data_IF_976793289032
#
_entry.id   IF_976793289032
#
_cell.length_a   1.000
_cell.length_b   1.000
_cell.length_c   1.000
_cell.angle_alpha   90.00
_cell.angle_beta   90.00
_cell.angle_gamma   90.00
#
_symmetry.space_group_name_H-M   'P 1'
#
loop_
_entity.id
_entity.type
_entity.pdbx_description
1 polymer ?
#
# COMPACT_ATOMS: atom_id res chain seq x y z
N UNK A 1 -0.29 -29.23 4.04
CA UNK A 1 1.08 -28.28 4.59
C UNK A 1 0.58 -27.16 3.38
N UNK A 2 -0.24 -26.14 3.07
CA UNK A 2 -0.57 -25.01 2.14
C UNK A 2 0.20 -23.65 2.52
N UNK A 3 1.04 -23.68 1.70
CA UNK A 3 2.08 -22.65 1.10
C UNK A 3 1.51 -22.24 -0.20
N UNK A 4 0.21 -21.02 -0.44
CA UNK A 4 -0.29 -20.48 -1.54
C UNK A 4 -0.60 -19.68 -0.94
N UNK A 5 0.08 -18.07 0.09
CA UNK A 5 -0.17 -17.35 0.62
C UNK A 5 0.64 -16.47 0.54
N UNK A 6 1.98 -16.90 -0.73
CA UNK A 6 2.58 -15.55 -1.00
C UNK A 6 2.00 -14.88 -2.27
N UNK A 7 2.14 -13.99 -2.09
CA UNK A 7 2.39 -12.91 -3.84
C UNK A 7 1.33 -12.89 -4.06
N UNK A 8 -0.19 -12.98 -4.03
CA UNK A 8 -0.90 -12.11 -4.74
C UNK A 8 -1.14 -10.73 -4.51
N UNK A 9 -0.68 -9.97 -4.91
CA UNK A 9 -0.82 -8.81 -5.46
C UNK A 9 -2.20 -8.89 -6.00
N UNK A 10 -3.02 -7.96 -5.86
CA UNK A 10 -4.51 -7.89 -6.11
C UNK A 10 -3.76 -7.41 -7.78
N UNK A 11 -4.90 -7.99 -8.65
CA UNK A 11 -4.98 -7.81 -10.26
C UNK A 11 -4.91 -6.28 -10.67
N UNK A 12 -5.51 -5.63 -9.32
CA UNK A 12 -5.88 -4.07 -9.91
C UNK A 12 -4.48 -3.56 -8.95
N UNK A 13 -4.13 -3.72 -8.09
CA UNK A 13 -2.48 -2.94 -7.31
C UNK A 13 -1.37 -3.35 -8.38
N UNK A 14 -1.36 -4.30 -9.26
CA UNK A 14 -0.30 -4.43 -10.40
C UNK A 14 -0.73 -3.12 -11.33
N UNK A 15 -2.06 -3.46 -11.91
CA UNK A 15 -1.91 -2.21 -12.96
C UNK A 15 -1.86 -0.73 -12.63
N UNK A 16 -2.47 -0.85 -10.77
CA UNK A 16 -1.69 0.83 -10.46
C UNK A 16 -0.10 0.96 -10.39
N UNK A 17 0.30 -0.15 -9.92
CA UNK A 17 1.79 0.39 -9.61
C UNK A 17 2.97 0.09 -11.43
N UNK A 18 1.85 -0.43 -12.12
CA UNK A 18 2.40 -0.47 -13.70
C UNK A 18 2.61 1.11 -14.18
N UNK A 19 0.68 1.84 -14.16
CA UNK A 19 0.84 3.00 -14.64
C UNK A 19 1.36 4.50 -14.02
N UNK A 20 1.61 4.03 -12.59
CA UNK A 20 2.30 4.98 -11.54
C UNK A 20 4.03 4.66 -12.05
N UNK A 21 4.63 3.86 -12.65
CA UNK A 21 6.13 3.32 -12.57
C UNK A 21 6.16 4.20 -14.05
N UNK A 22 5.58 4.29 -15.47
CA UNK A 22 5.42 5.02 -15.67
C UNK A 22 5.31 6.73 -16.09
N UNK A 23 4.75 7.22 -14.87
CA UNK A 23 3.94 8.59 -14.93
C UNK A 23 5.42 9.03 -13.79
N UNK A 24 4.90 8.39 -12.36
CA UNK A 24 6.18 8.77 -11.19
C UNK A 24 7.01 7.47 -10.93
N UNK A 25 8.18 7.49 -11.71
CA UNK A 25 8.52 6.26 -11.41
C UNK A 25 9.90 6.11 -9.95
N UNK A 26 9.66 7.23 -9.88
CA UNK A 26 10.52 7.94 -8.04
C UNK A 26 9.49 7.11 -6.82
N UNK A 27 8.26 7.61 -7.27
CA UNK A 27 6.95 6.57 -6.20
C UNK A 27 6.82 5.56 -6.44
N UNK A 28 7.44 4.87 -7.38
CA UNK A 28 7.07 3.19 -7.91
C UNK A 28 7.98 2.91 -7.10
N UNK A 29 9.46 3.25 -7.79
CA UNK A 29 10.30 3.06 -6.41
C UNK A 29 10.27 2.89 -5.30
N UNK A 30 9.78 3.73 -4.50
CA UNK A 30 9.28 3.94 -2.86
C UNK A 30 8.14 3.13 -2.36
N UNK A 31 7.68 2.84 -3.39
CA UNK A 31 6.24 1.71 -3.37
C UNK A 31 7.37 0.49 -3.14
N UNK A 32 7.74 -0.33 -4.06
CA UNK A 32 8.81 -1.20 -3.81
C UNK A 32 9.49 -1.42 -2.66
N UNK A 33 9.80 -0.26 -2.69
CA UNK A 33 11.08 -0.23 -1.05
C UNK A 33 10.07 -0.26 -0.10
N UNK A 34 9.57 -0.18 0.02
CA UNK A 34 8.04 0.03 1.61
C UNK A 34 7.47 -1.41 1.69
N UNK A 35 7.25 -2.17 0.30
CA UNK A 35 6.56 -3.26 0.26
C UNK A 35 7.58 -4.56 0.59
N UNK A 36 9.12 -4.13 -0.25
CA UNK A 36 10.49 -5.57 0.52
C UNK A 36 10.43 -5.14 1.64
N UNK A 37 10.55 -4.01 2.56
CA UNK A 37 11.24 -3.35 4.12
C UNK A 37 9.96 -4.30 5.16
N UNK A 38 8.31 -4.45 4.45
CA UNK A 38 8.00 -4.77 5.07
C UNK A 38 7.50 -6.70 5.41
N UNK A 39 8.12 -6.76 3.94
CA UNK A 39 8.51 -8.62 3.29
C UNK A 39 9.29 -9.08 4.77
N UNK A 40 10.48 -7.83 4.86
CA UNK A 40 11.67 -8.17 5.21
C UNK A 40 11.49 -8.09 7.00
N UNK A 41 10.36 -8.12 7.58
CA UNK A 41 9.59 -7.89 9.44
C UNK A 41 9.64 -6.67 9.28
N UNK A 42 10.03 -5.69 8.59
CA UNK A 42 10.69 -4.09 9.23
C UNK A 42 9.49 -3.56 9.65
N UNK A 43 9.04 -3.30 10.70
CA UNK A 43 7.87 -2.43 11.39
C UNK A 43 7.06 -1.12 10.54
N UNK A 44 6.25 -1.14 10.07
CA UNK A 44 5.49 -0.26 9.21
C UNK A 44 5.53 1.15 10.13
N UNK A 45 5.93 1.23 11.56
CA UNK A 45 6.00 2.77 11.57
C UNK A 45 7.17 3.00 11.01
N UNK A 46 8.73 2.07 11.34
CA UNK A 46 9.95 3.21 10.47
C UNK A 46 9.65 3.32 9.18
N UNK A 47 8.89 2.67 8.65
CA UNK A 47 8.65 3.08 7.30
C UNK A 47 7.75 4.34 7.25
N UNK A 48 7.36 4.99 7.81
CA UNK A 48 6.47 6.18 7.95
C UNK A 48 5.15 5.74 7.24
N UNK A 49 4.68 4.32 7.77
CA UNK A 49 3.30 3.52 7.65
C UNK A 49 2.37 4.86 9.10
N UNK A 50 1.26 4.59 8.62
CA UNK A 50 0.41 5.38 9.89
C UNK A 50 -0.99 4.60 9.31
N UNK A 51 -1.60 4.00 10.94
CA UNK A 51 -2.89 3.89 10.49
C UNK A 51 -4.28 4.47 10.13
N UNK A 52 -5.30 3.87 9.42
CA UNK A 52 -5.91 4.49 9.04
C UNK A 52 -7.01 4.22 10.09
N UNK A 53 -7.91 5.94 10.93
CA UNK A 53 -8.55 5.51 12.08
C UNK A 53 -9.42 5.33 11.60
N UNK A 54 -10.13 5.59 10.99
CA UNK A 54 -11.92 4.65 10.18
C UNK A 54 -11.54 3.19 9.97
N UNK A 55 -10.28 2.70 9.78
CA UNK A 55 -9.90 1.66 9.33
C UNK A 55 -8.55 0.98 9.76
N UNK A 56 -8.49 0.55 10.80
CA UNK A 56 -7.63 0.06 11.97
C UNK A 56 -6.91 -1.29 11.12
N UNK A 57 -6.97 -1.86 10.21
CA UNK A 57 -6.65 -2.70 9.58
C UNK A 57 -6.38 -2.54 8.35
N UNK A 58 -5.75 -0.94 7.78
CA UNK A 58 -4.87 -0.68 6.57
C UNK A 58 -4.26 0.37 7.26
N UNK A 59 -3.15 0.52 6.89
CA UNK A 59 -2.10 1.44 7.02
C UNK A 59 -1.58 2.19 5.72
N UNK A 60 -1.02 3.33 6.07
CA UNK A 60 -0.69 4.63 5.09
C UNK A 60 0.06 4.88 4.65
N UNK A 61 0.53 5.03 3.62
CA UNK A 61 2.41 5.25 3.47
C UNK A 61 2.09 6.28 2.44
N UNK A 62 3.03 7.39 2.90
CA UNK A 62 2.95 8.86 1.78
C UNK A 62 4.17 8.49 0.48
N UNK A 63 3.84 8.13 -0.40
CA UNK A 63 4.74 8.05 -1.22
C UNK A 63 5.33 9.41 -2.54
N UNK A 64 4.80 10.43 -1.91
CA UNK A 64 5.14 11.69 -2.57
C UNK A 64 3.86 12.92 -1.88
N UNK A 65 4.24 14.00 -1.80
CA UNK A 65 3.17 15.27 -1.91
C UNK A 65 1.47 14.83 -2.20
N UNK A 66 1.20 14.03 -3.50
CA UNK A 66 -0.47 13.78 -3.70
C UNK A 66 -1.23 12.00 -3.82
N UNK A 67 0.52 11.23 -3.38
CA UNK A 67 0.30 10.02 -3.94
C UNK A 67 0.72 9.26 -2.26
N UNK A 68 -0.51 7.77 -2.45
CA UNK A 68 -0.51 7.38 -0.80
C UNK A 68 -0.23 5.84 -1.36
N UNK A 69 0.29 5.02 -0.59
CA UNK A 69 0.14 3.60 -0.54
C UNK A 69 -0.85 2.79 0.59
N UNK A 70 -1.87 1.85 0.42
CA UNK A 70 -2.52 1.01 0.94
C UNK A 70 -2.22 -0.46 1.09
N UNK A 71 -1.98 -0.33 2.75
CA UNK A 71 -1.35 -1.78 2.88
C UNK A 71 -2.33 -2.55 3.89
N UNK A 72 -2.71 -3.51 3.83
CA UNK A 72 -3.31 -4.13 4.82
C UNK A 72 -2.64 -5.00 5.67
N UNK A 73 -2.90 -5.44 6.71
CA UNK A 73 -2.32 -6.73 7.52
C UNK A 73 -3.41 -7.29 7.68
N UNK A 74 -2.75 -8.84 7.05
CA UNK A 74 -4.12 -9.86 7.68
C UNK A 74 -3.07 -11.43 7.21
N UNK A 75 -3.68 -11.64 8.87
CA UNK A 75 -2.59 -12.91 8.53
C UNK A 75 -1.27 -13.22 8.74
N UNK A 76 -0.48 -12.43 9.15
CA UNK A 76 0.59 -11.47 9.58
C UNK A 76 1.03 -11.62 8.20
N UNK A 77 0.88 -11.21 6.95
CA UNK A 77 1.04 -10.69 5.62
C UNK A 77 0.76 -9.32 5.49
N UNK A 78 1.71 -8.54 4.96
CA UNK A 78 1.45 -7.60 4.21
C UNK A 78 0.81 -7.47 3.10
N UNK A 79 -0.70 -6.69 3.12
CA UNK A 79 -1.17 -7.15 1.43
C UNK A 79 -1.15 -5.69 1.24
N UNK A 80 0.06 -5.18 0.03
CA UNK A 80 -1.09 -4.26 -0.58
C UNK A 80 -2.46 -3.64 -1.56
N UNK A 81 -3.07 -3.04 -0.78
CA UNK A 81 -4.35 -2.92 -1.55
C UNK A 81 -4.49 -2.57 -2.60
N UNK A 82 -4.11 -0.80 -2.75
CA UNK A 82 -3.76 0.53 -3.32
C UNK A 82 -3.04 1.31 -3.51
N UNK A 83 -2.40 1.72 -4.36
CA UNK A 83 -2.03 3.15 -4.73
C UNK A 83 -3.06 3.88 -4.87
N UNK A 84 -3.16 5.10 -4.69
CA UNK A 84 -4.44 6.55 -4.46
C UNK A 84 -3.37 7.98 -4.54
N UNK A 85 -4.18 8.62 -5.25
CA UNK A 85 -4.36 10.24 -5.58
C UNK A 85 -4.59 10.59 -4.51
N UNK A 86 -4.34 12.17 -4.12
CA UNK A 86 -5.16 12.38 -3.00
C UNK A 86 -6.40 12.75 -3.29
N UNK A 87 -6.95 12.77 -4.59
CA UNK A 87 -8.35 13.04 -4.91
C UNK A 87 -8.72 11.25 -4.53
N UNK A 88 -8.57 10.41 -4.75
CA UNK A 88 -8.92 9.13 -4.70
C UNK A 88 -9.09 8.37 -3.30
N UNK A 89 -7.96 9.36 -2.55
CA UNK A 89 -8.19 8.78 -0.69
C UNK A 89 -9.04 9.39 -0.53
N UNK A 90 -9.16 10.36 -0.66
CA UNK A 90 -10.64 11.67 -0.08
C UNK A 90 -11.36 10.77 -0.41
N UNK A 91 -11.64 10.43 -1.20
CA UNK A 91 -12.83 9.36 -2.20
C UNK A 91 -13.29 8.04 -0.98
N UNK A 92 -12.33 7.65 -1.13
CA UNK A 92 -11.84 6.59 -0.80
C UNK A 92 -12.11 6.54 1.07
N UNK A 93 -11.71 7.44 1.44
CA UNK A 93 -11.98 7.88 3.29
C UNK A 93 -13.34 8.01 2.77
N UNK A 94 -14.15 8.85 2.04
CA UNK A 94 -15.73 9.18 2.05
C UNK A 94 -16.59 8.03 1.93
N UNK A 95 -16.40 7.12 1.42
CA UNK A 95 -17.04 6.20 0.90
C UNK A 95 -17.78 5.40 1.63
N UNK A 96 -17.75 5.61 3.29
CA UNK A 96 -18.01 4.53 4.13
C UNK A 96 -18.44 5.97 5.75
N UNK A 97 -18.56 6.71 5.49
CA UNK A 97 -19.65 7.65 6.27
C UNK A 97 -20.89 7.26 6.32
#
# INVERSE_FOLDING_TARGET
MNTKLANTLLPTFYKQLQQLSTQQPCHASRCIKILSNLNQGTPYPLLGGKYLRCRPNIIRFKLGLRHRLLVSKKNEAWIPEAVLSHEAYNKFLNRRR
#
